data_IF_605478559425
#
_entry.id   IF_605478559425
#
_cell.length_a   1.000
_cell.length_b   1.000
_cell.length_c   1.000
_cell.angle_alpha   90.00
_cell.angle_beta   90.00
_cell.angle_gamma   90.00
#
_symmetry.space_group_name_H-M   'P 1'
#
loop_
_entity.id
_entity.type
_entity.pdbx_description
1 polymer ?
#
# COMPACT_ATOMS: atom_id res chain seq x y z
N UNK A 1 -21.40 28.50 3.36
CA UNK A 1 -20.59 27.84 4.64
C UNK A 1 -20.64 26.77 4.59
N UNK A 2 -19.57 25.59 4.26
CA UNK A 2 -19.75 24.33 4.49
C UNK A 2 -19.90 23.94 6.01
N UNK A 3 -21.50 23.15 6.45
CA UNK A 3 -21.22 23.15 8.01
C UNK A 3 -20.13 21.84 8.62
N UNK A 4 -19.98 22.67 10.11
CA UNK A 4 -18.79 21.99 10.72
C UNK A 4 -18.13 20.18 10.71
N UNK A 5 -19.53 20.18 10.22
CA UNK A 5 -19.60 18.45 10.51
C UNK A 5 -19.19 17.41 9.03
N UNK A 6 -19.43 18.18 7.51
CA UNK A 6 -18.88 18.23 6.00
C UNK A 6 -17.26 18.33 6.50
N UNK A 7 -16.72 19.58 7.16
CA UNK A 7 -15.02 19.85 6.94
C UNK A 7 -14.74 19.18 7.99
N UNK A 8 -15.10 18.46 8.95
CA UNK A 8 -14.61 17.47 9.88
C UNK A 8 -14.70 15.94 9.06
N UNK A 9 -16.01 16.05 8.37
CA UNK A 9 -15.63 14.78 7.31
C UNK A 9 -14.67 14.77 6.19
N UNK A 10 -14.21 16.17 5.73
CA UNK A 10 -13.49 16.23 5.21
C UNK A 10 -12.06 15.97 5.75
N UNK A 11 -11.67 16.37 6.70
CA UNK A 11 -10.28 16.77 7.40
C UNK A 11 -10.12 15.14 8.05
N UNK A 12 -11.18 14.65 7.66
CA UNK A 12 -11.10 12.87 8.60
C UNK A 12 -10.76 11.85 7.52
N UNK A 13 -11.10 12.07 6.46
CA UNK A 13 -10.54 11.51 5.00
C UNK A 13 -9.82 11.59 4.29
N UNK A 14 -8.97 12.94 4.92
CA UNK A 14 -7.41 13.18 4.20
C UNK A 14 -6.93 12.78 5.51
N UNK A 15 -6.73 12.68 6.42
CA UNK A 15 -6.07 12.49 7.38
C UNK A 15 -6.23 10.43 7.31
N UNK A 16 -6.82 9.63 6.84
CA UNK A 16 -6.87 8.27 6.81
C UNK A 16 -6.54 8.61 5.41
N UNK A 17 -6.27 8.95 3.96
CA UNK A 17 -5.68 8.65 3.55
C UNK A 17 -3.95 8.69 3.29
N UNK A 18 -4.01 9.94 4.40
CA UNK A 18 -2.70 10.12 4.59
C UNK A 18 -1.89 9.16 5.45
N UNK A 19 -2.48 8.50 6.32
CA UNK A 19 -2.23 7.05 6.93
C UNK A 19 -1.95 6.09 5.88
N UNK A 20 -2.69 6.26 5.13
CA UNK A 20 -2.46 4.94 4.10
C UNK A 20 -1.16 4.73 3.47
N UNK A 21 -1.03 5.92 2.87
CA UNK A 21 -0.11 6.26 2.29
C UNK A 21 1.45 6.43 3.44
N UNK A 22 1.57 6.73 4.34
CA UNK A 22 2.27 6.36 5.09
C UNK A 22 3.01 4.85 5.51
N UNK A 23 1.58 3.70 5.47
CA UNK A 23 1.63 2.29 5.51
C UNK A 23 2.16 1.88 3.97
N UNK A 24 2.14 2.58 2.55
CA UNK A 24 2.74 2.24 1.50
C UNK A 24 4.20 2.36 1.20
N UNK A 25 4.81 3.79 2.30
CA UNK A 25 5.77 3.97 2.03
C UNK A 25 6.59 3.05 3.30
N UNK A 26 5.69 2.24 4.37
CA UNK A 26 6.74 1.59 4.97
C UNK A 26 6.46 0.14 4.08
N UNK A 27 5.70 -0.11 2.83
CA UNK A 27 5.86 -1.40 2.48
C UNK A 27 6.98 -1.29 0.79
N UNK A 28 7.41 -0.21 0.63
CA UNK A 28 8.35 -0.12 -0.32
C UNK A 28 9.72 -0.03 0.41
N UNK A 29 9.63 0.65 1.54
CA UNK A 29 11.05 -0.06 2.24
C UNK A 29 11.28 -1.22 2.21
N UNK A 30 10.14 -2.19 2.65
CA UNK A 30 10.32 -3.46 2.60
C UNK A 30 10.84 -3.95 1.73
N UNK A 31 10.14 -3.45 0.65
CA UNK A 31 10.68 -4.28 -0.87
C UNK A 31 12.05 -4.09 -0.94
N UNK A 32 12.27 -2.67 -0.79
CA UNK A 32 13.95 -2.71 -0.94
C UNK A 32 14.66 -3.46 0.15
N UNK A 33 14.30 -3.62 1.00
CA UNK A 33 15.05 -4.65 2.26
C UNK A 33 15.12 -5.86 1.38
N UNK A 34 13.96 -6.69 1.70
CA UNK A 34 14.02 -8.00 0.98
C UNK A 34 14.68 -7.65 -0.51
N UNK A 35 14.73 -6.96 -1.37
CA UNK A 35 15.46 -7.11 -2.49
C UNK A 35 16.76 -7.13 -2.05
N UNK A 36 17.18 -6.13 -1.78
CA UNK A 36 19.09 -6.14 -0.91
C UNK A 36 19.11 -7.64 -0.81
N UNK A 37 18.14 -8.31 0.58
CA UNK A 37 18.45 -9.45 1.14
C UNK A 37 18.66 -10.29 -0.03
N UNK A 38 17.80 -10.22 -0.96
CA UNK A 38 17.69 -11.40 -2.31
C UNK A 38 18.39 -11.19 -3.38
N UNK A 39 19.45 -10.41 -3.41
CA UNK A 39 20.19 -10.10 -4.31
C UNK A 39 21.93 -10.58 -3.55
N UNK A 40 21.78 -10.14 -2.38
CA UNK A 40 22.89 -10.93 -1.31
C UNK A 40 22.95 -12.31 -1.21
N UNK A 41 22.13 -13.22 -1.02
CA UNK A 41 21.99 -14.38 -1.38
C UNK A 41 22.08 -15.32 -2.42
N UNK A 42 21.75 -14.60 -3.34
CA UNK A 42 21.89 -14.84 -5.19
C UNK A 42 23.42 -14.57 -5.49
N UNK A 43 23.94 -13.53 -4.45
CA UNK A 43 25.74 -13.69 -4.71
C UNK A 43 26.65 -14.22 -3.81
N UNK A 44 25.86 -14.73 -2.83
CA UNK A 44 26.25 -15.73 -2.30
C UNK A 44 25.93 -17.40 -2.48
N UNK A 45 25.73 -17.30 -3.54
CA UNK A 45 25.41 -19.00 -4.64
C UNK A 45 24.57 -19.77 -3.72
N UNK A 46 23.69 -19.25 -2.79
CA UNK A 46 23.13 -19.95 -2.32
C UNK A 46 21.71 -20.05 -2.81
N UNK A 47 21.29 -19.73 -3.64
CA UNK A 47 19.94 -19.50 -4.59
C UNK A 47 20.29 -20.63 -6.13
N UNK A 48 19.95 -21.77 -6.11
CA UNK A 48 20.59 -22.40 -7.83
C UNK A 48 19.41 -22.07 -8.64
N UNK A 49 19.15 -20.89 -8.84
CA UNK A 49 18.24 -19.78 -9.64
C UNK A 49 19.27 -19.43 -10.82
N UNK A 50 19.08 -19.39 -11.93
CA UNK A 50 19.60 -18.94 -12.96
C UNK A 50 19.75 -17.16 -12.57
N UNK A 51 20.81 -16.23 -12.53
CA UNK A 51 20.83 -15.09 -11.90
C UNK A 51 20.23 -14.03 -13.03
N UNK A 52 19.58 -14.94 -14.54
CA UNK A 52 18.99 -13.58 -15.08
C UNK A 52 17.29 -13.75 -15.30
N UNK A 53 16.99 -15.09 -14.66
CA UNK A 53 15.74 -15.28 -14.21
C UNK A 53 15.21 -14.32 -12.95
N UNK A 54 16.05 -14.75 -12.04
CA UNK A 54 16.23 -14.65 -10.96
C UNK A 54 15.60 -12.90 -10.35
N UNK A 55 16.40 -11.95 -11.05
CA UNK A 55 16.23 -10.68 -11.18
C UNK A 55 14.69 -10.42 -11.57
N UNK A 56 14.33 -10.91 -12.76
CA UNK A 56 13.01 -11.06 -13.18
C UNK A 56 11.87 -11.32 -12.31
N UNK A 57 11.99 -12.72 -11.78
CA UNK A 57 11.07 -12.87 -11.17
C UNK A 57 10.53 -12.53 -9.77
N UNK A 58 11.82 -11.86 -9.13
CA UNK A 58 11.73 -11.22 -7.75
C UNK A 58 11.31 -9.53 -7.87
N UNK A 59 11.70 -8.93 -9.16
CA UNK A 59 11.77 -7.64 -9.48
C UNK A 59 10.05 -7.36 -9.54
N UNK A 60 9.55 -8.16 -10.96
CA UNK A 60 8.55 -8.29 -11.31
C UNK A 60 7.22 -8.83 -10.79
N UNK A 61 7.17 -9.86 -9.84
CA UNK A 61 6.47 -10.41 -9.13
C UNK A 61 5.84 -9.45 -7.77
N UNK A 62 7.09 -9.35 -6.87
CA UNK A 62 6.54 -8.30 -5.99
C UNK A 62 6.69 -6.60 -6.60
N UNK A 63 6.81 -6.14 -8.18
CA UNK A 63 7.14 -4.96 -8.06
C UNK A 63 5.32 -4.78 -8.51
N UNK A 64 4.07 -5.95 -8.94
CA UNK A 64 2.77 -6.09 -9.22
C UNK A 64 2.18 -5.86 -7.80
N UNK A 65 2.87 -6.93 -6.67
CA UNK A 65 2.68 -6.89 -5.50
C UNK A 65 2.52 -5.40 -5.16
N UNK A 66 3.72 -4.10 -5.21
CA UNK A 66 3.36 -2.96 -4.67
C UNK A 66 2.11 -2.28 -5.88
N UNK A 67 2.10 -2.39 -6.49
CA UNK A 67 1.41 -1.69 -7.62
C UNK A 67 -0.41 -1.94 -7.01
N UNK A 68 -0.29 -3.07 -7.07
CA UNK A 68 -1.63 -3.64 -6.49
C UNK A 68 -2.14 -2.72 -5.01
N UNK A 69 -0.90 -3.02 -4.24
CA UNK A 69 -1.19 -2.21 -2.64
C UNK A 69 -1.25 -0.90 -3.07
N UNK A 70 -0.78 -0.17 -3.97
CA UNK A 70 -1.22 1.26 -3.86
C UNK A 70 -2.48 1.59 -4.83
N UNK A 71 -2.98 0.68 -5.49
CA UNK A 71 -3.82 1.17 -5.83
C UNK A 71 -5.45 0.60 -4.89
N UNK A 72 -5.46 -0.01 -4.13
CA UNK A 72 -6.08 -0.37 -3.47
C UNK A 72 -6.42 -0.07 -2.40
N UNK A 73 -4.92 0.05 -1.63
CA UNK A 73 -4.94 1.21 -0.61
C UNK A 73 -5.06 2.63 -0.43
N UNK A 74 -4.27 2.92 -1.39
CA UNK A 74 -3.71 4.50 -1.24
C UNK A 74 -5.11 5.25 -2.11
N UNK A 75 -5.46 4.65 -3.60
CA UNK A 75 -6.60 5.19 -4.58
C UNK A 75 -7.77 5.11 -3.98
N UNK A 76 -7.63 3.07 -3.68
CA UNK A 76 -9.29 2.93 -2.43
C UNK A 76 -9.71 3.32 -1.53
N UNK A 77 -8.55 4.30 -0.71
CA UNK A 77 -8.71 4.40 0.85
C UNK A 77 -9.86 5.78 1.00
N UNK A 78 -10.17 6.73 -0.16
CA UNK A 78 -11.02 7.60 0.14
C UNK A 78 -12.59 7.15 0.48
N UNK A 79 -12.49 6.14 -1.31
CA UNK A 79 -13.96 5.29 -1.22
C UNK A 79 -13.97 4.38 0.00
N UNK A 80 -13.08 3.47 0.59
CA UNK A 80 -13.43 2.71 1.38
C UNK A 80 -13.74 3.66 3.14
N UNK A 81 -12.94 4.86 2.86
CA UNK A 81 -13.70 5.60 4.42
C UNK A 81 -15.20 5.89 4.13
N UNK A 82 -15.53 6.61 2.89
CA UNK A 82 -16.83 6.76 2.62
C UNK A 82 -17.88 5.61 2.62
N UNK A 83 -17.26 4.07 2.24
CA UNK A 83 -18.38 3.75 2.28
C UNK A 83 -18.57 2.61 4.36
N UNK A 84 -17.35 3.25 4.85
CA UNK A 84 -17.47 3.07 6.21
C UNK A 84 -18.05 4.34 6.83
N UNK A 85 -18.63 5.62 6.41
CA UNK A 85 -19.42 6.43 6.76
C UNK A 85 -20.56 6.54 6.58
N UNK A 86 -21.21 5.41 5.34
CA UNK A 86 -22.20 5.37 4.82
C UNK A 86 -22.90 3.98 5.68
N UNK A 87 -21.84 3.22 6.35
CA UNK A 87 -22.31 2.11 7.10
C UNK A 87 -22.59 2.13 8.61
N UNK A 88 -21.66 3.49 8.86
CA UNK A 88 -22.10 3.68 10.00
C UNK A 88 -23.69 4.68 10.22
N UNK A 89 -23.43 5.61 9.34
CA UNK A 89 -24.95 6.20 9.20
C UNK A 89 -25.78 5.34 9.49
N UNK A 90 -26.08 4.19 8.25
CA UNK A 90 -27.35 3.29 8.00
C UNK A 90 -27.48 2.73 9.73
N UNK A 91 -26.60 2.87 10.70
CA UNK A 91 -26.70 1.65 11.79
C UNK A 91 -26.86 2.88 13.00
N UNK A 92 -26.88 4.04 13.06
CA UNK A 92 -26.86 5.28 13.86
C UNK A 92 -28.81 5.42 13.77
N UNK A 93 -29.30 5.56 12.66
CA UNK A 93 -30.64 5.29 12.16
C UNK A 93 -31.81 4.20 12.54
#
# INVERSE_FOLDING_TARGET
MAEPLDEYKRLFREATVADQMKLFRLHIAIYLVVNIIWLALNMMGITKIEPSWAIYYSSVGWGILIFVHYWFYVQGAENLCRQREERIESKAE
#
